data_IF_334410545061
#
_entry.id   IF_334410545061
#
_cell.length_a   1.000
_cell.length_b   1.000
_cell.length_c   1.000
_cell.angle_alpha   90.00
_cell.angle_beta   90.00
_cell.angle_gamma   90.00
#
_symmetry.space_group_name_H-M   'P 1'
#
loop_
_entity.id
_entity.type
_entity.pdbx_description
1 polymer ?
#
# COMPACT_ATOMS: atom_id res chain seq x y z
N UNK A 1 35.23 -7.79 -7.97
CA UNK A 1 34.31 -7.04 -8.26
C UNK A 1 33.58 -6.85 -6.93
N UNK A 2 32.32 -5.67 -6.46
CA UNK A 2 31.32 -5.40 -5.80
C UNK A 2 30.61 -6.65 -5.42
N UNK A 3 30.11 -7.00 -4.50
CA UNK A 3 28.84 -7.82 -4.79
C UNK A 3 27.42 -7.45 -4.85
N UNK A 4 26.40 -7.92 -5.97
CA UNK A 4 25.59 -7.16 -6.07
C UNK A 4 24.06 -8.07 -5.15
N UNK A 5 23.44 -6.99 -5.39
CA UNK A 5 21.86 -7.33 -4.39
C UNK A 5 20.95 -7.17 -5.72
N UNK A 6 20.34 -8.58 -5.80
CA UNK A 6 19.50 -8.69 -6.90
C UNK A 6 18.07 -8.16 -6.26
N UNK A 7 17.51 -6.87 -6.92
CA UNK A 7 16.36 -6.13 -6.96
C UNK A 7 15.18 -6.65 -7.67
N UNK A 8 14.14 -7.56 -7.16
CA UNK A 8 13.59 -8.12 -8.31
C UNK A 8 12.09 -7.59 -7.84
N UNK A 9 11.27 -7.04 -9.60
CA UNK A 9 9.83 -6.43 -9.04
C UNK A 9 9.28 -6.88 -10.26
N UNK A 10 7.76 -6.84 -10.04
CA UNK A 10 7.21 -7.41 -10.98
C UNK A 10 7.32 -6.25 -12.23
N UNK A 11 7.28 -5.11 -12.14
CA UNK A 11 7.43 -3.46 -13.42
C UNK A 11 8.02 -2.75 -12.21
N UNK A 12 8.54 -1.44 -13.30
CA UNK A 12 8.59 -0.37 -12.66
C UNK A 12 7.83 0.44 -11.75
N UNK A 13 7.02 0.26 -12.12
CA UNK A 13 5.75 1.00 -11.46
C UNK A 13 4.59 0.44 -10.30
N UNK A 14 4.33 0.60 -9.84
CA UNK A 14 4.16 1.96 -9.15
C UNK A 14 5.11 2.44 -8.64
N UNK A 15 5.71 3.83 -8.48
CA UNK A 15 6.75 4.90 -7.66
C UNK A 15 7.01 4.16 -6.45
N UNK A 16 6.58 3.63 -5.69
CA UNK A 16 6.85 2.95 -4.47
C UNK A 16 8.03 1.43 -4.53
N UNK A 17 8.05 0.82 -5.69
CA UNK A 17 8.78 -0.09 -6.16
C UNK A 17 10.32 0.73 -6.79
N UNK A 18 10.36 2.15 -7.18
CA UNK A 18 11.39 2.62 -7.06
C UNK A 18 12.33 3.30 -5.86
N UNK A 19 11.13 4.36 -5.11
CA UNK A 19 11.64 4.49 -3.69
C UNK A 19 12.10 3.41 -2.71
N UNK A 20 11.73 2.28 -2.32
CA UNK A 20 12.77 1.15 -2.19
C UNK A 20 13.85 0.89 -2.74
N UNK A 21 13.38 0.56 -3.86
CA UNK A 21 15.42 0.82 -4.86
C UNK A 21 16.25 1.66 -4.25
N UNK A 22 15.77 2.49 -4.44
CA UNK A 22 16.53 3.59 -3.79
C UNK A 22 16.78 3.88 -2.16
N UNK A 23 16.17 3.28 -1.54
CA UNK A 23 16.21 3.25 -0.21
C UNK A 23 16.99 2.20 -0.13
N UNK A 24 17.12 1.12 -0.61
CA UNK A 24 18.02 0.21 -0.46
C UNK A 24 18.96 -0.19 -0.66
N UNK A 25 19.70 0.40 -1.69
CA UNK A 25 20.47 1.08 -2.80
C UNK A 25 21.25 2.37 -1.56
N UNK A 26 20.76 2.81 -0.60
CA UNK A 26 21.44 4.20 0.47
C UNK A 26 21.70 3.03 1.57
N UNK A 27 21.18 2.22 1.84
CA UNK A 27 21.32 1.15 2.97
C UNK A 27 22.98 0.51 3.00
N UNK A 28 22.86 0.44 1.87
CA UNK A 28 24.18 -0.70 1.23
C UNK A 28 25.22 -0.41 0.19
N UNK A 29 25.30 0.92 0.59
CA UNK A 29 26.25 1.29 -0.82
C UNK A 29 28.12 0.97 -1.57
N UNK A 30 28.15 0.14 -0.56
CA UNK A 30 29.04 -0.84 -0.63
C UNK A 30 28.47 -1.96 -2.08
N UNK A 31 27.54 -2.02 -2.26
CA UNK A 31 27.08 -3.26 -3.23
C UNK A 31 26.50 -2.68 -4.30
N UNK A 32 26.59 -2.98 -5.87
CA UNK A 32 25.83 -2.18 -7.42
C UNK A 32 24.19 -3.21 -6.60
N UNK A 33 22.95 -2.28 -6.99
CA UNK A 33 22.17 -2.96 -6.88
C UNK A 33 21.53 -3.49 -8.73
N UNK A 34 21.27 -4.40 -8.69
CA UNK A 34 20.91 -4.79 -10.07
C UNK A 34 18.84 -5.17 -9.96
N UNK A 35 18.42 -4.21 -11.04
CA UNK A 35 17.04 -4.28 -10.63
C UNK A 35 16.61 -5.05 -12.02
N UNK A 36 16.08 -6.01 -11.87
CA UNK A 36 15.39 -7.43 -12.42
C UNK A 36 13.53 -7.10 -12.20
N UNK A 37 13.24 -6.75 -14.02
CA UNK A 37 11.51 -6.69 -13.97
C UNK A 37 11.20 -7.74 -14.38
N UNK A 38 10.27 -8.70 -13.76
CA UNK A 38 9.80 -9.93 -14.18
C UNK A 38 9.27 -9.90 -15.53
N UNK A 39 8.81 -8.84 -15.51
CA UNK A 39 7.44 -8.50 -16.73
C UNK A 39 8.47 -8.60 -17.85
N UNK A 40 9.69 -8.26 -18.43
CA UNK A 40 10.47 -8.18 -19.29
C UNK A 40 11.14 -9.47 -19.10
N UNK A 41 11.37 -9.98 -18.26
CA UNK A 41 11.80 -11.58 -18.63
C UNK A 41 10.57 -12.70 -19.38
N UNK A 42 9.32 -12.52 -18.94
CA UNK A 42 8.19 -13.13 -19.39
C UNK A 42 8.08 -12.56 -20.51
N UNK A 43 8.20 -11.10 -21.28
CA UNK A 43 7.79 -10.76 -22.56
C UNK A 43 9.19 -10.92 -23.31
N UNK A 44 10.38 -11.66 -22.91
CA UNK A 44 11.11 -11.85 -23.84
C UNK A 44 11.32 -13.11 -24.17
N UNK A 45 9.75 -13.90 -24.16
CA UNK A 45 9.93 -15.37 -24.05
C UNK A 45 8.52 -15.39 -25.11
N UNK A 46 8.09 -15.03 -26.10
CA UNK A 46 7.10 -15.76 -26.62
C UNK A 46 6.29 -16.58 -26.84
N UNK A 47 6.72 -17.70 -27.04
CA UNK A 47 5.83 -19.24 -26.20
C UNK A 47 5.55 -18.83 -25.18
N UNK A 48 6.01 -18.37 -23.77
CA UNK A 48 5.47 -18.36 -22.73
C UNK A 48 4.57 -17.50 -22.45
N UNK A 49 4.19 -16.56 -23.23
CA UNK A 49 3.33 -15.53 -23.30
C UNK A 49 1.99 -16.52 -24.14
N UNK A 50 2.22 -17.08 -25.15
CA UNK A 50 1.24 -18.15 -25.80
C UNK A 50 1.37 -19.09 -25.15
N UNK A 51 1.57 -20.08 -24.53
CA UNK A 51 1.33 -21.37 -23.20
C UNK A 51 0.25 -20.81 -22.51
N UNK A 52 1.01 -19.04 -21.25
CA UNK A 52 0.09 -19.41 -20.46
C UNK A 52 -0.88 -18.39 -21.04
N UNK A 53 -1.07 -17.97 -21.96
CA UNK A 53 -2.88 -17.37 -22.31
C UNK A 53 -3.88 -18.22 -22.17
N UNK A 54 -3.35 -19.71 -23.23
CA UNK A 54 -4.03 -20.52 -23.49
C UNK A 54 -4.62 -21.20 -22.31
N UNK A 55 -3.34 -21.40 -21.22
CA UNK A 55 -3.37 -21.68 -19.64
C UNK A 55 -4.47 -21.30 -19.08
N UNK A 56 -4.08 -19.91 -19.26
CA UNK A 56 -5.58 -18.85 -18.45
C UNK A 56 -6.49 -19.31 -18.68
N UNK A 57 -6.88 -19.34 -19.91
CA UNK A 57 -8.29 -19.46 -20.70
C UNK A 57 -8.64 -20.69 -20.14
N UNK A 58 -8.14 -22.34 -19.97
CA UNK A 58 -8.22 -23.46 -19.54
C UNK A 58 -8.30 -23.53 -18.45
N UNK A 59 -7.32 -22.64 -17.08
CA UNK A 59 -8.13 -22.73 -15.73
C UNK A 59 -8.91 -21.73 -15.25
N UNK A 60 -8.88 -20.38 -16.09
CA UNK A 60 -10.08 -19.44 -15.68
C UNK A 60 -10.84 -18.72 -16.42
N UNK A 61 -11.32 -19.66 -17.70
CA UNK A 61 -12.21 -19.09 -19.08
C UNK A 61 -13.62 -18.76 -18.26
N UNK A 62 -13.61 -19.40 -17.45
CA UNK A 62 -15.46 -19.52 -17.10
C UNK A 62 -15.39 -18.58 -15.71
N UNK A 63 -14.48 -18.14 -15.03
CA UNK A 63 -14.16 -16.54 -14.09
C UNK A 63 -14.22 -15.62 -14.81
N UNK A 64 -13.60 -15.61 -15.99
CA UNK A 64 -13.14 -14.41 -16.98
C UNK A 64 -14.97 -14.05 -17.43
N UNK A 65 -15.36 -15.28 -18.32
CA UNK A 65 -16.97 -15.24 -18.87
C UNK A 65 -17.67 -14.31 -17.75
N UNK A 66 -17.57 -14.95 -16.26
CA UNK A 66 -18.56 -14.09 -15.49
C UNK A 66 -18.58 -12.93 -15.19
N UNK A 67 -17.25 -12.62 -15.37
CA UNK A 67 -16.44 -10.95 -14.79
C UNK A 67 -15.85 -10.97 -13.01
N UNK A 68 -16.07 -12.37 -12.79
CA UNK A 68 -15.30 -12.73 -11.47
C UNK A 68 -14.19 -12.31 -11.49
N UNK A 69 -13.35 -12.85 -12.39
CA UNK A 69 -11.90 -12.49 -12.60
C UNK A 69 -11.54 -11.31 -14.12
N UNK A 70 -10.61 -11.15 -14.11
CA UNK A 70 -9.63 -10.23 -15.08
C UNK A 70 -8.87 -10.89 -15.99
N UNK A 71 -8.66 -11.26 -16.52
CA UNK A 71 -7.55 -12.13 -17.80
C UNK A 71 -6.01 -11.20 -17.27
N UNK A 72 -6.22 -10.39 -17.19
CA UNK A 72 -5.03 -9.66 -17.20
C UNK A 72 -3.82 -9.99 -15.51
N UNK A 73 -4.90 -9.93 -14.57
CA UNK A 73 -4.89 -10.92 -13.11
C UNK A 73 -4.68 -12.20 -13.28
N UNK A 74 -5.58 -13.16 -13.93
CA UNK A 74 -5.44 -14.52 -14.11
C UNK A 74 -4.12 -15.10 -14.80
N UNK A 75 -3.67 -14.21 -15.76
CA UNK A 75 -2.75 -15.02 -16.47
C UNK A 75 -1.54 -14.62 -15.66
N UNK A 76 -1.37 -14.12 -14.72
CA UNK A 76 -0.15 -13.70 -13.95
C UNK A 76 -0.16 -14.80 -12.54
N UNK A 77 -1.81 -15.50 -12.22
CA UNK A 77 -2.10 -16.86 -11.58
C UNK A 77 -1.70 -18.21 -11.72
N UNK A 78 -1.32 -18.67 -13.68
CA UNK A 78 -1.36 -19.96 -13.54
C UNK A 78 -0.63 -20.55 -12.69
N UNK A 79 -0.05 -21.75 -12.28
CA UNK A 79 0.81 -22.44 -11.79
C UNK A 79 2.00 -22.50 -13.19
N UNK A 80 1.61 -22.59 -14.11
CA UNK A 80 2.58 -22.35 -15.29
C UNK A 80 3.55 -20.99 -15.21
N UNK A 81 3.17 -20.15 -15.25
CA UNK A 81 3.69 -18.90 -15.16
C UNK A 81 4.41 -18.64 -13.90
N UNK A 82 4.21 -19.04 -12.76
CA UNK A 82 5.18 -19.15 -11.33
C UNK A 82 5.94 -19.45 -11.86
N UNK A 83 6.18 -20.77 -12.44
CA UNK A 83 7.17 -21.91 -12.42
C UNK A 83 8.47 -21.25 -13.17
N UNK A 84 7.69 -20.92 -14.51
CA UNK A 84 8.57 -20.64 -15.52
C UNK A 84 9.38 -19.21 -15.18
N UNK A 85 8.44 -18.12 -14.14
CA UNK A 85 9.27 -17.07 -13.62
C UNK A 85 10.65 -17.56 -12.91
N UNK A 86 10.49 -18.89 -11.94
CA UNK A 86 11.29 -19.01 -11.08
C UNK A 86 12.53 -19.56 -11.94
N UNK A 87 12.06 -20.34 -12.94
CA UNK A 87 13.53 -20.95 -14.15
C UNK A 87 14.12 -19.39 -14.79
N UNK A 88 13.08 -18.54 -15.15
CA UNK A 88 13.83 -17.33 -16.11
C UNK A 88 14.68 -16.91 -14.90
N UNK A 89 14.11 -16.82 -13.71
CA UNK A 89 15.20 -15.82 -12.83
C UNK A 89 16.30 -17.00 -11.74
N UNK A 90 16.16 -18.19 -12.27
CA UNK A 90 17.48 -19.40 -11.94
C UNK A 90 18.59 -19.29 -13.15
N UNK A 91 18.05 -18.41 -14.70
CA UNK A 91 18.97 -18.58 -15.36
C UNK A 91 19.70 -17.14 -15.63
N UNK A 92 18.66 -15.93 -15.13
CA UNK A 92 19.23 -14.79 -14.79
C UNK A 92 20.19 -14.29 -14.11
N UNK A 93 20.19 -15.24 -12.99
CA UNK A 93 21.39 -14.86 -11.54
C UNK A 93 22.33 -16.06 -11.87
N UNK A 94 22.41 -16.80 -12.61
CA UNK A 94 23.11 -18.22 -12.26
C UNK A 94 24.58 -17.06 -12.88
N UNK A 95 25.78 -17.32 -12.42
CA UNK A 95 26.67 -16.86 -12.64
C UNK A 95 27.14 -15.28 -12.20
N UNK A 96 26.34 -14.71 -11.51
CA UNK A 96 26.24 -13.65 -11.17
C UNK A 96 26.87 -13.73 -9.76
N UNK A 97 27.64 -12.95 -9.06
CA UNK A 97 28.38 -12.61 -7.54
C UNK A 97 27.03 -12.17 -6.74
N UNK A 98 25.75 -12.43 -6.27
CA UNK A 98 25.26 -12.06 -4.96
C UNK A 98 25.48 -12.26 -4.25
N UNK A 99 25.18 -11.23 -2.86
CA UNK A 99 25.04 -11.37 -1.38
C UNK A 99 23.41 -11.68 -1.24
N UNK A 100 22.68 -11.06 -1.68
CA UNK A 100 21.03 -11.49 -1.68
C UNK A 100 20.41 -11.39 -2.40
N UNK A 101 19.23 -11.93 -2.37
CA UNK A 101 18.17 -11.04 -3.33
C UNK A 101 16.81 -10.42 -2.76
N UNK A 102 16.40 -9.10 -3.10
CA UNK A 102 14.99 -9.00 -2.48
C UNK A 102 14.27 -8.63 -3.22
N UNK A 103 12.72 -9.31 -3.09
CA UNK A 103 11.82 -9.19 -4.26
C UNK A 103 10.66 -8.36 -3.29
N UNK A 104 10.12 -7.61 -4.19
CA UNK A 104 8.97 -6.44 -3.97
C UNK A 104 7.64 -7.39 -4.62
N UNK A 105 6.84 -7.90 -3.82
CA UNK A 105 5.39 -8.48 -3.58
C UNK A 105 5.58 -9.99 -3.76
N UNK A 106 4.45 -10.65 -3.29
CA UNK A 106 4.45 -12.39 -3.18
C UNK A 106 4.01 -13.04 -4.12
N UNK A 107 3.71 -12.25 -5.52
CA UNK A 107 3.04 -12.69 -6.89
C UNK A 107 3.44 -14.19 -7.27
N UNK A 108 5.22 -14.14 -6.98
CA UNK A 108 5.87 -15.07 -7.50
C UNK A 108 7.22 -15.75 -6.35
N UNK A 109 7.54 -16.90 -6.56
CA UNK A 109 8.99 -17.45 -5.79
C UNK A 109 10.48 -17.56 -6.98
N UNK A 110 10.70 -15.88 -6.22
CA UNK A 110 12.03 -15.85 -7.12
C UNK A 110 13.51 -16.44 -6.50
N UNK A 111 13.38 -16.90 -4.82
CA UNK A 111 14.24 -17.94 -4.14
C UNK A 111 14.72 -18.57 -5.11
N UNK A 112 16.27 -18.61 -4.64
CA UNK A 112 17.36 -19.34 -5.49
C UNK A 112 18.01 -20.36 -4.37
N UNK A 113 18.43 -21.21 -4.31
CA UNK A 113 19.40 -22.20 -3.47
C UNK A 113 20.71 -21.50 -3.04
N UNK A 114 20.76 -21.12 -2.04
CA UNK A 114 22.25 -21.04 -1.03
C UNK A 114 22.04 -19.31 -1.05
N UNK A 115 21.33 -18.38 -2.34
CA UNK A 115 21.03 -16.90 -1.88
C UNK A 115 20.35 -17.04 -1.12
N UNK A 116 20.17 -15.98 0.30
CA UNK A 116 19.31 -15.27 0.94
C UNK A 116 18.16 -14.25 -0.01
N UNK A 117 17.15 -14.50 0.50
CA UNK A 117 16.05 -13.87 -0.12
C UNK A 117 15.05 -13.13 0.79
N UNK A 118 15.17 -12.08 0.00
CA UNK A 118 14.06 -11.20 1.29
C UNK A 118 13.10 -10.96 0.51
N UNK A 119 11.51 -10.50 1.19
CA UNK A 119 10.07 -10.50 0.67
C UNK A 119 9.95 -8.92 0.97
N UNK A 120 9.27 -7.87 0.12
CA UNK A 120 8.64 -6.84 0.69
C UNK A 120 7.54 -6.77 -0.16
N UNK A 121 6.29 -6.78 1.31
CA UNK A 121 4.86 -7.22 0.25
C UNK A 121 4.04 -6.20 1.21
N UNK A 122 2.74 -5.31 0.26
CA UNK A 122 1.56 -4.81 1.09
C UNK A 122 0.43 -5.35 0.84
N UNK A 123 0.34 -6.69 0.93
CA UNK A 123 -1.01 -7.42 0.36
C UNK A 123 -0.74 -8.78 0.23
N UNK A 124 -1.54 -9.75 1.02
CA UNK A 124 -1.61 -10.89 0.59
C UNK A 124 -2.80 -11.73 -0.04
N UNK A 125 -3.12 -12.44 -1.17
CA UNK A 125 -4.26 -12.72 -1.26
C UNK A 125 -5.62 -12.94 0.11
N UNK A 126 -5.14 -14.24 0.89
CA UNK A 126 -5.94 -14.55 2.18
C UNK A 126 -6.41 -12.97 2.70
N UNK A 127 -5.53 -12.10 2.84
CA UNK A 127 -6.01 -10.75 3.88
C UNK A 127 -7.08 -10.27 3.24
N UNK A 128 -7.79 -10.51 1.51
CA UNK A 128 -8.37 -10.09 0.91
C UNK A 128 -10.01 -10.55 1.87
N UNK A 129 -9.90 -11.61 3.01
CA UNK A 129 -11.13 -11.99 3.90
C UNK A 129 -11.11 -11.34 4.71
N UNK A 130 -10.08 -10.50 5.17
CA UNK A 130 -10.58 -9.32 6.50
C UNK A 130 -11.48 -8.03 5.97
N UNK A 131 -11.62 -7.99 4.88
CA UNK A 131 -13.00 -6.91 4.38
C UNK A 131 -14.19 -7.46 4.15
N UNK A 132 -14.89 -7.15 5.19
CA UNK A 132 -16.67 -7.82 4.79
C UNK A 132 -17.15 -7.33 3.55
N UNK A 133 -16.71 -6.89 2.33
CA UNK A 133 -17.28 -6.69 1.31
C UNK A 133 -16.61 -7.50 -0.31
N UNK A 134 -15.59 -8.14 0.64
CA UNK A 134 -15.01 -8.95 -0.16
C UNK A 134 -15.75 -10.43 -0.94
N UNK A 135 -16.02 -10.64 -2.24
CA UNK A 135 -16.55 -11.33 -3.02
C UNK A 135 -16.00 -12.32 -3.07
N UNK A 136 -16.14 -13.78 -2.19
CA UNK A 136 -15.69 -15.12 -2.48
C UNK A 136 -15.00 -15.92 -3.75
N UNK A 137 -15.90 -15.11 -4.91
CA UNK A 137 -16.05 -15.33 -6.22
C UNK A 137 -14.54 -14.71 -6.67
N UNK A 138 -14.07 -13.97 -6.03
CA UNK A 138 -12.71 -13.52 -6.34
C UNK A 138 -11.52 -14.11 -6.35
N UNK A 139 -11.87 -15.23 -4.82
CA UNK A 139 -10.50 -15.61 -4.31
C UNK A 139 -9.86 -16.75 -5.50
N UNK A 140 -8.77 -17.00 -5.75
CA UNK A 140 -8.15 -17.83 -6.18
C UNK A 140 -7.87 -19.24 -5.93
N UNK A 141 -8.15 -20.66 -6.55
CA UNK A 141 -7.98 -21.93 -6.24
C UNK A 141 -6.85 -22.06 -4.98
N UNK A 142 -7.19 -23.06 -4.13
CA UNK A 142 -6.13 -23.44 -3.29
C UNK A 142 -4.52 -23.79 -4.00
N UNK A 143 -4.56 -24.29 -5.19
CA UNK A 143 -3.19 -24.61 -5.83
C UNK A 143 -2.85 -23.34 -5.55
N UNK A 144 -3.63 -22.15 -6.07
CA UNK A 144 -2.51 -21.12 -6.11
C UNK A 144 -2.23 -20.22 -4.97
N UNK A 145 -3.07 -20.20 -3.65
CA UNK A 145 -2.64 -20.05 -2.78
C UNK A 145 -1.22 -21.20 -1.99
N UNK A 146 -1.63 -21.56 -2.17
CA UNK A 146 -0.28 -22.44 -1.95
C UNK A 146 1.08 -22.55 -2.02
N UNK A 147 0.89 -21.80 -3.87
CA UNK A 147 2.41 -21.22 -4.68
C UNK A 147 2.46 -20.26 -3.39
N UNK A 148 1.40 -19.32 -3.06
CA UNK A 148 1.85 -17.42 -2.80
C UNK A 148 2.26 -18.16 -1.10
N UNK A 149 2.22 -19.50 -0.44
CA UNK A 149 2.25 -20.01 0.73
C UNK A 149 3.96 -20.05 0.69
N UNK A 150 4.08 -20.84 -0.49
CA UNK A 150 5.08 -21.20 -0.77
C UNK A 150 6.44 -20.24 -1.06
N UNK A 151 6.26 -18.86 -1.44
CA UNK A 151 6.88 -17.93 -1.69
C UNK A 151 7.16 -17.21 0.12
N UNK A 152 6.17 -17.28 0.71
CA UNK A 152 6.88 -16.59 2.25
C UNK A 152 8.01 -17.73 2.63
N UNK A 153 7.17 -19.10 2.53
CA UNK A 153 8.16 -20.07 3.40
C UNK A 153 9.52 -20.45 2.55
N UNK A 154 10.09 -20.00 1.41
CA UNK A 154 11.48 -19.76 0.77
C UNK A 154 11.96 -18.31 1.32
N UNK A 155 11.55 -17.67 1.66
CA UNK A 155 12.36 -16.42 2.19
C UNK A 155 12.90 -16.16 2.88
N UNK A 156 14.23 -15.69 3.34
CA UNK A 156 14.63 -15.80 5.03
C UNK A 156 14.13 -14.97 5.63
N UNK A 157 13.13 -14.10 5.06
CA UNK A 157 12.80 -12.67 5.97
C UNK A 157 11.52 -12.25 4.94
N UNK A 158 10.30 -11.70 5.65
CA UNK A 158 9.21 -11.52 5.41
C UNK A 158 9.21 -10.02 5.79
N UNK A 159 9.14 -8.76 5.07
CA UNK A 159 8.85 -7.72 5.42
C UNK A 159 7.12 -7.44 4.98
N UNK A 160 6.25 -7.02 5.69
CA UNK A 160 5.35 -6.24 5.38
C UNK A 160 5.34 -4.86 5.89
N UNK A 161 4.09 -4.48 5.08
CA UNK A 161 3.90 -2.83 5.41
C UNK A 161 2.97 -2.39 6.40
N UNK A 162 2.32 -3.61 6.90
CA UNK A 162 1.16 -3.63 8.18
C UNK A 162 1.13 -4.14 8.87
N UNK A 163 0.85 -4.11 10.13
CA UNK A 163 0.38 -5.40 11.25
C UNK A 163 -0.69 -5.72 10.54
N UNK A 164 -1.72 -5.98 9.93
CA UNK A 164 -2.88 -6.29 9.02
C UNK A 164 -2.26 -7.67 8.26
N UNK A 165 -1.23 -7.43 7.52
CA UNK A 165 -0.68 -8.42 6.76
C UNK A 165 0.49 -9.21 7.79
N UNK A 166 1.03 -8.65 8.20
CA UNK A 166 1.79 -9.73 9.17
C UNK A 166 0.94 -10.48 9.40
N UNK A 167 0.03 -9.85 10.22
CA UNK A 167 -0.97 -11.01 11.01
C UNK A 167 -1.58 -12.21 9.83
N UNK A 168 -1.60 -11.76 8.57
CA UNK A 168 -2.51 -12.41 7.52
C UNK A 168 -1.08 -13.45 6.81
N UNK A 169 0.43 -13.19 6.99
CA UNK A 169 1.25 -13.64 6.70
C UNK A 169 1.52 -14.89 7.80
N UNK A 170 1.10 -14.80 8.79
CA UNK A 170 1.24 -15.40 10.20
C UNK A 170 0.37 -16.48 10.39
N UNK A 171 -0.89 -16.25 10.45
CA UNK A 171 -1.66 -17.23 10.41
C UNK A 171 -2.40 -17.90 9.46
N UNK A 172 -2.55 -17.15 8.33
CA UNK A 172 -3.27 -17.38 7.25
C UNK A 172 -2.10 -18.50 6.50
N UNK A 173 -1.35 -17.71 6.06
CA UNK A 173 -0.06 -18.67 5.35
C UNK A 173 0.84 -19.23 6.34
N UNK A 174 0.62 -19.76 7.91
CA UNK A 174 1.31 -20.61 8.56
C UNK A 174 2.79 -20.62 8.75
N UNK A 175 3.26 -18.88 8.79
CA UNK A 175 4.54 -18.55 8.81
C UNK A 175 5.07 -17.94 10.26
N UNK A 176 6.41 -18.72 10.54
CA UNK A 176 6.78 -18.22 12.03
C UNK A 176 6.79 -16.66 12.36
N UNK A 177 6.54 -16.21 13.04
CA UNK A 177 6.34 -14.69 13.65
C UNK A 177 7.76 -13.90 13.56
N UNK A 178 8.86 -15.13 13.86
CA UNK A 178 10.10 -14.14 13.97
C UNK A 178 11.12 -14.41 12.55
N UNK A 179 10.17 -14.94 11.61
CA UNK A 179 10.17 -14.60 10.29
C UNK A 179 9.40 -13.07 9.48
N UNK A 180 8.52 -12.85 10.12
CA UNK A 180 7.85 -11.66 9.26
C UNK A 180 7.98 -10.24 10.16
N UNK A 181 8.02 -9.45 9.94
CA UNK A 181 8.81 -8.31 10.19
C UNK A 181 7.56 -7.28 9.73
N UNK A 182 6.75 -6.53 10.78
CA UNK A 182 6.17 -5.35 10.10
C UNK A 182 7.23 -3.62 9.99
N UNK A 183 7.61 -3.61 8.72
CA UNK A 183 8.58 -2.34 8.80
C UNK A 183 7.86 -1.16 8.40
N UNK A 184 6.30 -1.02 7.71
CA UNK A 184 5.98 -0.38 7.05
C UNK A 184 6.17 0.18 5.85
N UNK A 185 6.13 1.49 5.20
CA UNK A 185 6.75 1.60 4.14
C UNK A 185 6.64 3.39 4.52
N UNK A 186 7.41 4.42 3.24
CA UNK A 186 7.57 5.71 3.29
C UNK A 186 6.99 5.93 2.82
N UNK A 187 6.74 7.58 2.72
CA UNK A 187 5.63 8.36 2.06
C UNK A 187 6.26 8.46 0.46
N UNK A 188 5.18 8.90 -0.20
CA UNK A 188 5.65 9.15 -1.79
C UNK A 188 6.29 10.36 -1.62
N UNK A 189 5.99 11.47 -1.21
CA UNK A 189 6.54 13.22 -0.39
C UNK A 189 7.83 12.86 0.70
N UNK A 190 8.78 13.61 -0.35
CA UNK A 190 10.37 13.60 0.79
C UNK A 190 9.37 14.27 2.07
N UNK A 191 9.84 13.77 3.54
CA UNK A 191 9.76 13.81 5.15
C UNK A 191 10.84 15.41 4.95
N UNK A 192 10.40 16.49 5.20
CA UNK A 192 10.96 17.63 5.68
C UNK A 192 11.18 17.51 6.86
N UNK A 193 12.29 18.06 7.61
CA UNK A 193 12.12 18.21 9.11
C UNK A 193 11.63 19.42 9.65
N UNK A 194 11.04 20.22 9.04
CA UNK A 194 9.38 20.66 9.54
C UNK A 194 8.76 21.40 8.87
N UNK A 195 7.02 21.29 9.63
CA UNK A 195 6.45 21.14 9.13
C UNK A 195 6.53 22.72 7.71
N UNK A 196 5.55 22.20 6.96
CA UNK A 196 5.42 23.79 5.76
C UNK A 196 4.16 24.51 6.27
N UNK A 197 5.28 25.43 6.41
CA UNK A 197 4.26 26.52 6.88
C UNK A 197 3.51 26.73 7.70
N UNK A 198 2.81 27.63 9.02
CA UNK A 198 2.05 28.12 9.63
C UNK A 198 1.04 27.17 9.39
N UNK A 199 0.11 25.90 9.44
CA UNK A 199 -1.21 25.65 9.04
C UNK A 199 -2.26 26.41 9.74
N UNK A 200 -3.32 26.67 8.64
CA UNK A 200 -4.54 27.52 9.53
C UNK A 200 -5.70 26.07 9.71
N UNK A 201 -6.21 26.55 10.56
CA UNK A 201 -7.77 25.36 10.67
C UNK A 201 -8.75 25.61 10.72
N UNK A 202 -8.98 27.26 10.03
CA UNK A 202 -10.36 27.74 10.32
C UNK A 202 -11.16 28.21 9.19
N UNK A 203 -10.04 27.28 7.91
CA UNK A 203 -11.24 27.26 7.01
C UNK A 203 -12.30 25.82 6.52
N UNK A 204 -12.54 25.64 7.58
CA UNK A 204 -13.74 24.51 7.67
C UNK A 204 -13.40 23.67 6.17
N UNK A 205 -12.69 23.13 5.68
CA UNK A 205 -12.39 23.22 4.05
C UNK A 205 -11.64 20.81 4.60
N UNK A 206 -12.79 20.10 4.29
CA UNK A 206 -12.62 19.01 4.77
C UNK A 206 -12.24 18.06 3.20
N UNK A 207 -11.12 17.42 3.37
CA UNK A 207 -10.44 17.05 2.08
C UNK A 207 -10.54 15.18 1.74
N UNK A 208 -11.02 15.15 0.53
CA UNK A 208 -11.17 13.51 0.48
C UNK A 208 -9.95 13.46 -1.32
N UNK A 209 -8.95 12.49 -0.56
CA UNK A 209 -7.90 12.43 -1.97
C UNK A 209 -8.04 10.39 -1.94
N UNK A 210 -8.97 10.32 -3.39
CA UNK A 210 -8.97 9.11 -4.21
C UNK A 210 -9.58 8.73 -5.30
N UNK A 211 -8.91 7.63 -5.86
CA UNK A 211 -9.00 7.77 -7.37
C UNK A 211 -10.38 6.83 -7.31
N UNK A 212 -11.14 5.59 -6.41
CA UNK A 212 -11.79 4.69 -6.47
C UNK A 212 -12.86 4.95 -5.65
N UNK A 213 -13.46 5.74 -5.43
CA UNK A 213 -14.65 6.49 -5.14
C UNK A 213 -15.62 5.54 -4.41
N UNK A 214 -16.06 4.86 -4.59
CA UNK A 214 -17.00 3.65 -4.09
C UNK A 214 -15.63 2.69 -3.34
N UNK A 215 -14.98 2.44 -3.13
CA UNK A 215 -13.74 1.42 -2.44
C UNK A 215 -13.24 2.29 -1.33
N UNK A 216 -13.13 3.69 -1.79
CA UNK A 216 -12.75 4.60 -0.67
C UNK A 216 -13.83 5.77 0.10
N UNK A 217 -14.66 5.27 -0.27
CA UNK A 217 -16.27 5.24 0.54
C UNK A 217 -16.67 6.40 0.12
N UNK A 218 -16.48 7.36 -0.47
CA UNK A 218 -17.02 8.53 -1.21
C UNK A 218 -18.26 8.60 -0.69
N UNK A 219 -19.25 7.84 -1.03
CA UNK A 219 -20.72 8.08 -0.65
C UNK A 219 -21.20 8.10 0.39
N UNK A 220 -20.57 7.17 1.76
CA UNK A 220 -20.60 7.27 3.16
C UNK A 220 -20.25 8.92 3.75
N UNK A 221 -19.14 9.19 2.97
CA UNK A 221 -18.72 10.87 3.25
C UNK A 221 -19.81 11.93 2.50
N UNK A 222 -20.38 11.32 1.75
CA UNK A 222 -21.14 12.64 1.06
C UNK A 222 -22.54 12.28 2.14
N UNK A 223 -23.34 11.61 2.52
CA UNK A 223 -23.63 11.62 4.03
C UNK A 223 -23.88 12.06 4.80
N UNK A 224 -22.17 11.85 5.50
CA UNK A 224 -22.04 12.37 6.55
C UNK A 224 -22.05 13.88 6.62
N UNK A 225 -21.10 14.72 4.98
CA UNK A 225 -21.14 15.80 5.09
C UNK A 225 -22.44 16.49 4.83
N UNK A 226 -23.33 16.23 4.56
CA UNK A 226 -24.79 16.39 4.30
C UNK A 226 -25.01 16.85 6.25
N UNK A 227 -24.66 16.02 6.93
CA UNK A 227 -24.83 15.98 8.56
C UNK A 227 -24.06 16.77 8.98
N UNK A 228 -22.65 17.37 8.33
CA UNK A 228 -21.94 18.35 9.07
C UNK A 228 -22.53 19.71 8.77
N UNK A 229 -22.91 19.86 7.36
CA UNK A 229 -23.22 21.00 6.87
C UNK A 229 -24.68 21.64 7.56
N UNK A 230 -25.18 20.73 8.82
CA UNK A 230 -26.60 21.25 9.40
C UNK A 230 -25.77 22.11 10.44
N UNK A 231 -24.64 21.69 11.10
CA UNK A 231 -23.91 22.43 11.89
C UNK A 231 -23.22 23.63 11.31
N UNK A 232 -22.62 23.33 10.60
CA UNK A 232 -21.35 23.92 10.03
C UNK A 232 -21.98 24.30 8.38
N UNK A 233 -22.76 25.42 8.38
CA UNK A 233 -23.14 25.53 6.50
C UNK A 233 -22.06 26.46 6.24
N UNK A 234 -21.11 26.62 6.23
CA UNK A 234 -19.82 27.42 5.77
C UNK A 234 -18.87 25.96 5.52
N UNK A 235 -18.78 24.98 5.61
CA UNK A 235 -17.91 23.74 5.53
C UNK A 235 -17.81 23.63 4.08
N UNK A 236 -16.57 23.46 3.81
CA UNK A 236 -16.59 22.87 2.52
C UNK A 236 -16.05 21.50 2.05
N UNK A 237 -15.80 20.73 0.87
CA UNK A 237 -15.65 19.29 1.02
C UNK A 237 -15.08 19.49 -0.71
N UNK A 238 -13.63 19.00 -0.52
CA UNK A 238 -12.81 19.26 -1.85
C UNK A 238 -12.81 17.73 -2.05
N UNK A 239 -12.87 17.15 -3.44
CA UNK A 239 -12.68 15.87 -3.71
C UNK A 239 -11.90 16.01 -4.97
N UNK A 240 -10.56 14.96 -4.81
CA UNK A 240 -9.76 15.18 -5.44
C UNK A 240 -9.32 13.50 -6.04
N UNK A 241 -8.55 13.39 -7.15
CA UNK A 241 -8.49 12.08 -7.83
C UNK A 241 -9.76 11.19 -8.67
N UNK A 242 -11.09 11.16 -7.46
CA UNK A 242 -12.41 10.78 -8.13
C UNK A 242 -13.06 11.96 -8.87
N UNK A 243 -13.95 11.58 -9.74
CA UNK A 243 -15.04 12.19 -10.40
C UNK A 243 -16.64 11.86 -10.30
N UNK A 244 -17.13 12.01 -8.93
CA UNK A 244 -18.49 11.52 -8.97
C UNK A 244 -19.25 12.49 -9.45
N UNK A 245 -20.33 12.37 -10.09
CA UNK A 245 -21.54 13.04 -10.43
C UNK A 245 -22.47 13.99 -9.37
N UNK A 246 -22.14 14.53 -8.44
CA UNK A 246 -22.32 15.37 -7.64
C UNK A 246 -23.08 16.83 -7.56
N UNK A 247 -24.05 16.69 -7.63
CA UNK A 247 -24.21 18.39 -7.48
C UNK A 247 -25.02 18.50 -5.96
N UNK A 248 -24.06 19.11 -5.17
CA UNK A 248 -23.81 19.09 -3.70
C UNK A 248 -23.44 20.26 -3.37
N UNK A 249 -23.81 21.56 -2.59
CA UNK A 249 -23.37 22.69 -2.47
C UNK A 249 -22.10 22.78 -1.50
N UNK A 250 -21.45 24.09 -1.59
CA UNK A 250 -20.16 23.54 -0.92
C UNK A 250 -19.05 22.20 -1.35
N UNK A 251 -19.31 21.36 -2.22
CA UNK A 251 -18.49 20.18 -2.76
C UNK A 251 -17.96 20.53 -3.96
N UNK A 252 -16.82 20.40 -4.34
CA UNK A 252 -15.76 21.02 -4.96
C UNK A 252 -15.20 19.31 -5.83
N UNK A 253 -15.64 18.85 -6.82
CA UNK A 253 -15.09 17.87 -7.26
C UNK A 253 -13.94 18.42 -8.12
N UNK A 254 -12.58 17.95 -8.20
CA UNK A 254 -11.88 18.47 -9.04
C UNK A 254 -11.41 17.38 -9.97
N UNK A 255 -11.38 16.28 -9.40
CA UNK A 255 -11.21 15.05 -10.60
C UNK A 255 -9.21 14.67 -10.54
N UNK A 256 -8.51 14.12 -11.71
CA UNK A 256 -7.35 13.88 -11.93
C UNK A 256 -6.65 15.12 -11.68
N UNK A 257 -5.48 15.07 -10.57
CA UNK A 257 -4.71 16.53 -10.83
C UNK A 257 -3.25 15.50 -10.89
N UNK A 258 -2.19 16.33 -11.13
CA UNK A 258 -1.10 15.79 -11.22
C UNK A 258 -0.32 15.74 -9.58
N UNK A 259 0.47 14.93 -9.74
CA UNK A 259 1.08 14.75 -8.13
C UNK A 259 1.93 15.89 -7.63
N UNK A 260 2.57 17.04 -8.77
CA UNK A 260 2.83 18.21 -8.43
C UNK A 260 2.20 18.97 -7.81
N UNK A 261 0.26 19.22 -8.02
CA UNK A 261 -0.62 19.75 -7.75
C UNK A 261 -1.12 19.37 -6.51
N UNK A 262 -0.84 18.32 -6.40
CA UNK A 262 -1.32 17.12 -4.97
C UNK A 262 -1.37 17.57 -3.67
N UNK A 263 -0.26 18.65 -3.37
CA UNK A 263 0.13 19.42 -2.21
C UNK A 263 -0.36 20.72 -1.34
N UNK A 264 -0.59 20.81 -3.38
CA UNK A 264 -1.85 22.33 -2.40
C UNK A 264 -2.91 21.90 -1.93
N UNK A 265 -3.37 20.72 -2.23
CA UNK A 265 -5.21 20.79 -1.58
C UNK A 265 -4.64 20.08 -0.30
N UNK A 266 -3.79 19.32 -0.14
CA UNK A 266 -3.18 18.92 1.55
C UNK A 266 -3.04 19.99 2.11
N UNK A 267 -2.18 20.93 1.56
CA UNK A 267 -2.06 22.21 2.54
C UNK A 267 -3.42 23.06 2.90
N UNK A 268 -4.11 23.43 2.14
CA UNK A 268 -5.25 24.25 2.10
C UNK A 268 -5.62 23.33 3.14
N UNK A 269 -6.24 22.50 2.86
CA UNK A 269 -7.54 21.43 3.98
C UNK A 269 -7.15 22.06 5.34
N UNK A 270 -8.25 21.47 6.26
CA UNK A 270 -8.37 21.75 7.53
C UNK A 270 -8.33 20.43 8.09
N UNK A 271 -8.58 19.10 7.89
CA UNK A 271 -8.85 18.16 7.77
C UNK A 271 -8.77 17.14 7.09
N UNK A 272 -8.71 15.37 6.66
CA UNK A 272 -8.52 14.56 5.84
C UNK A 272 -9.62 13.98 6.29
N UNK A 273 -10.70 13.87 5.11
CA UNK A 273 -11.51 12.32 5.87
C UNK A 273 -11.53 11.28 4.21
N UNK A 274 -11.11 10.30 4.46
CA UNK A 274 -11.60 9.05 3.50
C UNK A 274 -11.86 7.55 4.32
N UNK A 275 -13.05 8.08 4.08
CA UNK A 275 -13.60 6.14 4.71
C UNK A 275 -13.87 5.23 4.02
N UNK A 276 -12.76 4.84 3.43
CA UNK A 276 -12.67 3.55 2.90
C UNK A 276 -13.00 2.35 3.31
N UNK A 277 -13.29 1.75 2.36
CA UNK A 277 -13.58 0.39 2.73
C UNK A 277 -12.62 -1.15 2.56
N UNK A 278 -11.56 -0.98 1.36
CA UNK A 278 -10.30 -1.54 1.26
C UNK A 278 -8.86 -0.52 1.45
N UNK A 279 -8.21 -0.87 2.40
CA UNK A 279 -6.74 -0.14 2.38
C UNK A 279 -5.65 -0.95 2.38
N UNK A 280 -5.12 -1.26 2.18
CA UNK A 280 -3.90 -1.91 2.06
C UNK A 280 -2.95 -1.19 3.12
N UNK A 281 -2.44 -0.26 2.32
CA UNK A 281 -1.89 0.84 3.12
C UNK A 281 -2.24 2.16 3.59
N UNK A 282 -2.56 2.81 2.70
CA UNK A 282 -3.04 4.33 3.19
C UNK A 282 -1.82 5.43 2.44
N UNK A 283 -1.30 5.57 1.61
CA UNK A 283 -0.53 6.18 0.86
C UNK A 283 -0.88 8.05 1.09
N UNK A 284 -2.33 8.04 0.63
CA UNK A 284 -3.10 9.00 0.89
C UNK A 284 -3.22 9.71 2.37
N UNK A 285 -3.34 8.70 3.30
CA UNK A 285 -3.61 9.02 5.07
C UNK A 285 -1.96 9.55 5.08
N UNK A 286 -0.91 9.35 4.99
CA UNK A 286 0.35 9.32 5.36
C UNK A 286 0.78 10.95 4.25
N UNK A 287 0.22 11.12 3.09
CA UNK A 287 0.67 12.45 2.84
C UNK A 287 -0.38 13.58 3.50
N UNK A 288 -1.22 12.80 3.79
CA UNK A 288 -2.07 14.10 4.47
C UNK A 288 -1.76 14.45 6.22
N UNK A 289 -1.11 13.17 6.76
CA UNK A 289 -0.55 13.49 7.99
C UNK A 289 0.85 13.90 7.76
N UNK A 290 1.57 13.73 7.05
CA UNK A 290 2.63 14.92 6.20
C UNK A 290 2.48 16.19 6.19
N UNK A 291 1.50 16.71 5.87
CA UNK A 291 0.68 18.10 5.92
C UNK A 291 0.03 17.98 6.75
N UNK A 292 0.60 17.66 8.52
CA UNK A 292 0.07 17.93 9.56
C UNK A 292 -1.63 18.13 9.80
N UNK A 293 -2.24 17.21 8.82
CA UNK A 293 -4.07 17.07 8.96
C UNK A 293 -4.19 15.95 9.88
N UNK A 294 -5.72 16.54 10.92
CA UNK A 294 -6.18 15.35 11.89
C UNK A 294 -6.99 14.74 10.56
N UNK A 295 -6.80 13.17 10.85
CA UNK A 295 -7.31 12.22 9.97
C UNK A 295 -8.91 11.74 10.52
N UNK A 296 -9.90 11.71 9.76
CA UNK A 296 -11.00 10.79 10.02
C UNK A 296 -10.73 9.15 9.04
N UNK A 297 -10.80 8.33 9.45
CA UNK A 297 -10.56 7.17 8.62
C UNK A 297 -11.31 5.91 9.60
N UNK A 298 -11.37 4.39 8.55
CA UNK A 298 -12.09 4.08 8.92
C UNK A 298 -11.05 2.15 9.40
N UNK A 299 -11.49 1.74 10.32
CA UNK A 299 -10.89 0.27 11.11
C UNK A 299 -10.60 -0.55 10.44
N UNK A 300 -10.15 0.06 9.28
CA UNK A 300 -9.89 -1.78 8.14
C UNK A 300 -8.39 -1.34 7.65
N UNK A 301 -7.96 -2.62 7.30
CA UNK A 301 -6.50 -2.85 6.77
C UNK A 301 -5.42 -2.25 7.20
N UNK A 302 -4.75 -1.30 7.08
CA UNK A 302 -3.32 -0.98 7.62
C UNK A 302 -3.56 0.47 8.70
N UNK A 303 -5.03 0.68 7.99
CA UNK A 303 -5.73 2.23 8.69
C UNK A 303 -4.92 2.57 10.55
N UNK A 304 -5.56 1.24 11.53
CA UNK A 304 -5.24 1.25 12.33
C UNK A 304 -3.72 1.49 13.05
N UNK A 305 -2.79 1.05 12.20
CA UNK A 305 -1.39 1.21 12.09
C UNK A 305 -0.66 2.67 12.87
N UNK A 306 -1.55 3.96 12.05
CA UNK A 306 -1.34 5.26 11.54
C UNK A 306 -1.99 5.58 12.51
N UNK A 307 -3.60 5.32 12.67
CA UNK A 307 -4.49 6.56 13.14
C UNK A 307 -4.56 5.95 14.52
N UNK A 308 -4.89 6.23 15.35
CA UNK A 308 -5.48 6.22 16.53
C UNK A 308 -6.98 6.98 17.09
N UNK A 309 -8.15 6.46 17.20
CA UNK A 309 -8.89 6.93 18.03
C UNK A 309 -8.34 8.09 19.22
N UNK A 310 -8.94 9.42 18.88
CA UNK A 310 -8.91 10.32 19.82
C UNK A 310 -7.26 10.70 20.02
N UNK A 311 -6.26 10.19 19.75
CA UNK A 311 -5.23 10.56 19.87
C UNK A 311 -5.09 11.65 18.23
N UNK A 312 -4.78 11.30 17.28
CA UNK A 312 -4.13 12.02 16.07
C UNK A 312 -5.24 12.16 15.42
N UNK A 313 -6.92 11.55 15.16
CA UNK A 313 -7.58 11.79 14.41
C UNK A 313 -9.35 10.77 15.31
N UNK A 314 -9.62 10.32 14.38
CA UNK A 314 -10.83 9.80 14.58
C UNK A 314 -10.93 8.31 13.60
N UNK A 315 -11.07 7.33 14.47
CA UNK A 315 -11.42 5.43 13.49
C UNK A 315 -12.62 5.57 13.58
N UNK A 316 -13.28 5.18 12.79
CA UNK A 316 -14.68 5.08 12.82
C UNK A 316 -14.58 3.62 12.23
N UNK A 317 -16.08 2.98 12.19
CA UNK A 317 -16.21 2.06 11.44
C UNK A 317 -16.84 1.76 10.07
N UNK A 318 -16.58 0.99 9.41
CA UNK A 318 -17.01 1.11 7.77
C UNK A 318 -18.26 1.24 7.48
N UNK A 319 -18.76 2.38 7.18
CA UNK A 319 -20.04 2.49 6.79
C UNK A 319 -20.82 3.47 8.28
N UNK A 320 -20.11 3.55 9.37
CA UNK A 320 -20.95 4.49 10.34
C UNK A 320 -20.75 6.33 9.86
N UNK A 321 -21.63 6.85 9.09
CA UNK A 321 -21.52 7.82 9.19
C UNK A 321 -22.22 8.75 9.86
N UNK A 322 -22.48 8.98 11.04
CA UNK A 322 -23.16 9.22 12.32
C UNK A 322 -21.83 9.49 12.69
N UNK A 323 -20.82 8.54 13.38
CA UNK A 323 -19.45 8.38 14.18
C UNK A 323 -18.83 9.66 12.96
N UNK A 324 -18.86 8.92 11.63
CA UNK A 324 -17.72 10.11 10.49
C UNK A 324 -18.48 11.34 11.04
N UNK A 325 -19.45 12.17 10.82
CA UNK A 325 -20.33 13.44 10.94
C UNK A 325 -19.92 13.75 12.61
N UNK A 326 -19.98 13.34 13.21
CA UNK A 326 -19.32 13.69 14.75
C UNK A 326 -17.42 13.89 15.10
N UNK A 327 -17.11 12.68 14.26
CA UNK A 327 -15.58 13.53 14.40
C UNK A 327 -15.17 14.62 13.73
N UNK A 328 -16.01 14.96 12.24
CA UNK A 328 -15.79 16.14 11.23
C UNK A 328 -15.91 17.49 12.18
N UNK A 329 -17.23 17.25 12.61
CA UNK A 329 -17.66 18.49 13.43
C UNK A 329 -16.74 18.48 14.79
N UNK A 330 -16.27 17.74 15.78
CA UNK A 330 -15.45 17.93 17.07
C UNK A 330 -14.45 18.55 16.08
N UNK A 331 -13.35 18.06 15.18
CA UNK A 331 -12.64 19.09 14.70
C UNK A 331 -12.81 20.40 13.98
N UNK A 332 -14.08 20.36 13.07
CA UNK A 332 -14.30 21.64 12.79
C UNK A 332 -14.66 22.80 14.26
N UNK A 333 -15.00 22.39 15.04
CA UNK A 333 -15.79 23.02 16.31
C UNK A 333 -14.37 23.72 17.11
N UNK A 334 -12.67 22.85 17.53
CA UNK A 334 -11.81 22.75 17.75
C UNK A 334 -10.18 22.96 17.02
N UNK A 335 -9.93 24.11 16.73
CA UNK A 335 -8.99 24.51 15.75
C UNK A 335 -7.72 23.72 16.75
N UNK A 336 -7.78 23.91 17.84
CA UNK A 336 -6.55 23.69 18.95
C UNK A 336 -6.52 22.09 18.64
N UNK A 337 -7.47 21.49 19.02
CA UNK A 337 -7.56 19.75 18.25
C UNK A 337 -7.08 19.56 17.63
N UNK A 338 -7.62 20.05 15.99
CA UNK A 338 -6.98 20.27 14.81
C UNK A 338 -5.24 20.26 14.61
N UNK A 339 -4.77 21.29 15.63
CA UNK A 339 -3.99 21.73 15.44
C UNK A 339 -2.77 20.15 16.10
N UNK A 340 -2.98 19.55 17.17
CA UNK A 340 -2.68 18.93 18.56
C UNK A 340 -2.64 17.61 17.27
N UNK A 341 -3.68 17.04 16.64
CA UNK A 341 -3.64 16.27 15.88
C UNK A 341 -3.18 16.03 14.69
N UNK A 342 -2.73 17.46 14.25
CA UNK A 342 -2.36 17.23 13.08
C UNK A 342 -0.43 17.49 13.55
N UNK A 343 -0.30 17.81 14.82
CA UNK A 343 1.22 17.98 14.96
C UNK A 343 2.08 16.50 15.18
N UNK A 344 0.79 15.58 15.76
CA UNK A 344 1.50 13.99 16.19
C UNK A 344 1.29 13.37 15.00
N UNK A 345 0.55 13.98 13.93
CA UNK A 345 0.85 12.76 12.71
C UNK A 345 1.78 13.46 12.09
N UNK A 346 2.27 14.43 11.90
CA UNK A 346 3.46 15.33 11.13
C UNK A 346 4.69 13.96 12.23
N UNK A 347 4.65 14.21 13.38
CA UNK A 347 5.70 13.41 13.91
C UNK A 347 5.40 12.07 13.48
N UNK A 348 4.26 11.52 13.78
CA UNK A 348 4.30 9.95 13.39
C UNK A 348 4.90 9.51 12.09
N UNK A 349 5.21 10.38 10.93
CA UNK A 349 5.49 10.15 9.83
C UNK A 349 6.72 10.26 9.92
N UNK A 350 7.36 11.48 10.39
CA UNK A 350 8.98 11.30 10.50
C UNK A 350 9.79 10.33 11.35
N UNK A 351 8.78 9.52 12.17
CA UNK A 351 9.03 8.56 13.07
C UNK A 351 9.55 7.06 12.24
N UNK A 352 8.09 7.00 11.78
CA UNK A 352 7.89 5.37 11.61
C UNK A 352 7.87 5.05 9.94
N UNK A 353 7.38 6.19 9.12
CA UNK A 353 7.05 6.45 7.33
C UNK A 353 7.63 7.49 6.89
N UNK A 354 9.26 7.61 6.98
CA UNK A 354 10.33 7.87 6.50
C UNK A 354 10.76 6.55 5.52
N UNK A 355 11.24 6.87 4.63
CA UNK A 355 12.06 5.65 3.59
C UNK A 355 13.17 5.09 4.50
N UNK A 356 13.49 6.80 5.19
CA UNK A 356 15.35 6.43 5.97
C UNK A 356 14.83 5.21 7.48
N UNK A 357 13.31 5.61 7.87
CA UNK A 357 13.26 4.67 9.37
C UNK A 357 12.85 3.56 8.51
N UNK A 358 12.62 3.00 7.25
CA UNK A 358 11.98 1.71 6.87
C UNK A 358 12.94 1.16 6.45
N UNK A 359 13.63 1.87 5.37
CA UNK A 359 15.33 1.17 4.99
C UNK A 359 16.25 0.92 6.18
N UNK A 360 16.67 1.39 7.07
CA UNK A 360 17.01 1.00 8.42
C UNK A 360 16.60 -0.21 9.02
N UNK A 361 15.55 -0.55 9.02
CA UNK A 361 14.77 -2.11 9.34
C UNK A 361 14.81 -2.81 8.41
N UNK A 362 15.05 -2.79 6.91
CA UNK A 362 15.27 -3.45 6.12
C UNK A 362 16.93 -3.73 6.24
N UNK A 363 17.66 -2.90 6.46
CA UNK A 363 19.38 -3.08 6.88
C UNK A 363 19.14 -4.34 8.17
N UNK A 364 18.91 -3.70 9.09
CA UNK A 364 19.06 -4.24 10.30
C UNK A 364 18.69 -6.07 10.08
N UNK A 365 17.49 -6.36 9.34
CA UNK A 365 17.14 -8.11 9.58
C UNK A 365 17.89 -8.48 8.27
N UNK A 366 17.90 -7.71 7.60
CA UNK A 366 18.93 -8.02 6.74
C UNK A 366 20.77 -9.19 7.35
N UNK A 367 20.90 -8.09 7.62
CA UNK A 367 22.60 -8.12 8.30
C UNK A 367 22.51 -9.56 9.35
N UNK A 368 21.32 -9.53 10.42
CA UNK A 368 21.03 -10.55 10.92
C UNK A 368 21.23 -11.64 10.29
N UNK A 369 20.81 -11.96 8.99
CA UNK A 369 20.71 -13.20 8.00
C UNK A 369 21.77 -13.25 7.53
N UNK A 370 22.81 -12.26 6.83
CA UNK A 370 23.75 -12.21 6.18
C UNK A 370 24.61 -12.65 7.23
N UNK A 371 25.08 -12.53 8.53
CA UNK A 371 26.00 -12.68 9.77
C UNK A 371 26.03 -14.44 10.50
N UNK A 372 24.13 -14.90 9.80
CA UNK A 372 24.35 -16.07 10.02
C UNK A 372 24.57 -17.07 9.32
N UNK A 373 25.11 -17.07 8.06
CA UNK A 373 24.76 -17.52 6.37
C UNK A 373 26.59 -17.67 6.38
#
# INVERSE_FOLDING_TARGET
MPKKIAFIRPKPWPLANVKVADALARQFPEQELEIINIEDLVKASPVTLVINSILTVLTYGFDISTGSKKFKEAFWRTPFIFEKVKQLLKQRLSGGDYSFSFQMQSLFDCSQPGLPHFIYTDHTHLANLSYSDFNLKKLYPQKWIDLEKQVYSNASRVFVRSSNIQTSVVEQYHQPIGKVHCVYAGNNVEVTETPAKKKSYTHQNILFVGIDWERKGGPALIEAFKLVRQKHPSASLTIVGASPDLMLENCKVVGKVKPSELNSYYETATLFCMPTRVEPFGIAFLEAMQASLPIIGTNVGAIPDFLQNEWNGFLVEPGDVTGMANGIIKLLDDPSLCRLYGERNFNLIKERYSWTAVSQKFRHHILEVLERS
#
